data_IF_603207243716
#
_entry.id   IF_603207243716
#
_cell.length_a   1.000
_cell.length_b   1.000
_cell.length_c   1.000
_cell.angle_alpha   90.00
_cell.angle_beta   90.00
_cell.angle_gamma   90.00
#
_symmetry.space_group_name_H-M   'P 1'
#
loop_
_entity.id
_entity.type
_entity.pdbx_description
1 polymer ?
#
# COMPACT_ATOMS: atom_id res chain seq x y z
N UNK A 1 5.14 -2.39 -8.32
CA UNK A 1 3.84 -3.52 -7.14
C UNK A 1 3.09 -3.10 -6.64
N UNK A 2 3.61 -1.59 -5.76
CA UNK A 2 2.48 -0.71 -5.21
C UNK A 2 2.35 0.63 -5.85
N UNK A 3 1.46 0.83 -6.63
CA UNK A 3 1.10 1.62 -7.20
C UNK A 3 -0.15 2.78 -6.42
N UNK A 4 0.43 3.18 -5.26
CA UNK A 4 0.02 4.01 -4.56
C UNK A 4 1.26 5.22 -3.53
N UNK A 5 0.28 5.81 -2.83
CA UNK A 5 1.13 6.49 -1.74
C UNK A 5 0.48 6.09 -0.55
N UNK A 6 1.03 5.56 0.46
CA UNK A 6 0.27 5.19 1.88
C UNK A 6 1.55 5.13 3.14
N UNK A 7 1.05 6.00 3.88
CA UNK A 7 1.96 5.78 5.04
C UNK A 7 3.52 6.53 4.76
N UNK A 8 4.74 5.72 4.99
CA UNK A 8 6.13 6.02 4.73
C UNK A 8 6.44 5.74 3.56
N UNK A 9 5.67 5.10 2.74
CA UNK A 9 5.62 4.36 0.99
C UNK A 9 5.11 5.47 0.46
N UNK A 10 5.86 6.39 -0.40
CA UNK A 10 5.79 7.47 -1.21
C UNK A 10 6.11 7.87 -2.47
N UNK A 11 5.16 8.28 -3.35
CA UNK A 11 5.87 7.95 -4.92
C UNK A 11 5.02 9.24 -5.17
N UNK A 12 5.76 10.13 -6.40
CA UNK A 12 5.44 11.26 -6.53
C UNK A 12 4.40 11.95 -7.46
N UNK A 13 4.60 10.62 -8.39
CA UNK A 13 3.17 9.95 -9.13
C UNK A 13 2.31 9.28 -8.58
N UNK A 14 1.50 9.42 -7.27
CA UNK A 14 0.48 9.02 -6.69
C UNK A 14 0.65 9.91 -5.37
N UNK A 15 0.50 11.41 -5.57
CA UNK A 15 0.26 11.98 -4.80
C UNK A 15 -1.43 12.95 -4.95
N UNK A 16 -1.95 13.66 -3.86
CA UNK A 16 -3.13 14.62 -3.81
C UNK A 16 -1.85 15.72 -4.49
N UNK A 17 -2.93 16.86 -5.28
CA UNK A 17 -2.53 17.82 -6.09
C UNK A 17 -2.07 19.25 -5.09
N UNK A 18 -1.78 18.97 -3.23
CA UNK A 18 -1.30 19.39 -2.27
C UNK A 18 0.00 18.84 -2.07
N UNK A 19 0.45 17.73 -2.80
CA UNK A 19 1.65 17.04 -2.61
C UNK A 19 1.56 15.88 -1.44
N UNK A 20 0.43 15.82 -0.98
CA UNK A 20 -0.13 14.26 -0.05
C UNK A 20 0.19 13.15 -0.44
N UNK A 21 0.23 12.59 0.38
CA UNK A 21 -0.11 10.80 0.10
C UNK A 21 -1.49 10.18 -0.69
N UNK A 22 -1.22 9.80 -1.84
CA UNK A 22 -2.82 9.59 -2.45
C UNK A 22 -2.88 8.02 -2.13
N UNK A 23 -3.91 7.47 -1.04
CA UNK A 23 -3.52 5.78 -1.36
C UNK A 23 -4.80 5.34 -1.67
N UNK A 24 -4.70 4.12 -2.08
CA UNK A 24 -5.67 3.76 -3.07
C UNK A 24 -6.29 2.73 -2.41
N UNK A 25 -6.85 2.79 -1.70
CA UNK A 25 -7.86 1.55 -0.36
C UNK A 25 -8.44 0.47 -1.15
N UNK A 26 -9.25 0.75 -2.24
CA UNK A 26 -9.65 -0.87 -3.86
C UNK A 26 -8.32 -1.66 -3.78
N UNK A 27 -7.28 -1.20 -4.43
CA UNK A 27 -6.22 -2.30 -4.65
C UNK A 27 -4.96 -2.32 -3.48
N UNK A 28 -5.02 -1.97 -2.84
CA UNK A 28 -3.57 -2.20 -1.66
C UNK A 28 -4.10 -1.80 0.04
N UNK A 29 -5.14 -2.35 0.25
CA UNK A 29 -5.78 -3.19 1.39
C UNK A 29 -5.28 -4.28 2.12
N UNK A 30 -4.07 -4.61 1.50
CA UNK A 30 -3.18 -6.08 2.57
C UNK A 30 -2.23 -5.31 2.67
N UNK A 31 -1.56 -6.33 3.68
CA UNK A 31 -0.53 -6.63 4.15
C UNK A 31 0.30 -7.54 3.11
N UNK A 32 1.89 -7.54 2.98
CA UNK A 32 2.20 -8.19 1.75
C UNK A 32 3.75 -8.63 2.28
N UNK A 33 4.10 -9.69 1.69
CA UNK A 33 5.32 -10.12 2.28
C UNK A 33 6.03 -11.04 1.59
N UNK A 34 7.13 -10.80 1.38
CA UNK A 34 7.64 -11.42 0.37
C UNK A 34 8.75 -12.88 1.04
N UNK A 35 8.28 -14.24 0.53
CA UNK A 35 9.19 -15.44 0.50
C UNK A 35 10.43 -15.36 0.21
N UNK A 36 11.39 -15.37 1.04
CA UNK A 36 12.78 -16.35 -0.01
C UNK A 36 12.11 -17.44 -0.39
N UNK A 37 12.74 -18.02 -1.66
CA UNK A 37 12.75 -18.90 -1.81
C UNK A 37 14.19 -19.71 -2.62
N UNK A 38 15.27 -19.08 -1.98
CA UNK A 38 16.33 -19.42 -2.38
C UNK A 38 17.20 -19.05 -3.39
N UNK A 39 18.85 -18.58 -3.26
CA UNK A 39 19.40 -18.24 -4.12
C UNK A 39 19.42 -18.65 -5.90
N UNK A 40 19.33 -17.11 -6.23
CA UNK A 40 18.99 -17.21 -7.90
C UNK A 40 17.28 -17.53 -8.36
N UNK A 41 16.90 -17.83 -7.13
CA UNK A 41 15.09 -17.71 -7.53
C UNK A 41 14.11 -16.68 -7.68
N UNK A 42 13.06 -16.35 -8.46
CA UNK A 42 12.22 -15.64 -7.77
C UNK A 42 11.78 -15.66 -6.25
N UNK A 43 11.60 -14.57 -5.82
CA UNK A 43 10.97 -14.39 -4.59
C UNK A 43 9.53 -14.49 -5.04
N UNK A 44 8.44 -14.88 -4.02
CA UNK A 44 6.80 -15.22 -3.74
C UNK A 44 6.65 -13.90 -3.01
N UNK A 45 5.49 -13.15 -3.44
CA UNK A 45 4.72 -12.15 -2.37
C UNK A 45 3.18 -13.16 -1.69
N UNK A 46 3.52 -13.21 -0.66
CA UNK A 46 2.20 -13.16 -0.50
C UNK A 46 1.55 -12.04 0.27
N UNK A 47 0.35 -11.73 -0.12
CA UNK A 47 -0.93 -10.82 0.29
C UNK A 47 -1.92 -11.14 1.42
N UNK A 48 -1.96 -10.91 1.81
CA UNK A 48 -3.09 -10.95 3.53
C UNK A 48 -4.06 -9.55 3.50
N UNK A 49 -5.38 -9.75 2.95
CA UNK A 49 -6.52 -8.71 2.54
C UNK A 49 -6.85 -8.35 4.28
N UNK A 50 -6.95 -6.92 4.01
CA UNK A 50 -7.41 -6.16 5.34
C UNK A 50 -8.78 -5.97 5.21
N UNK A 51 -9.30 -6.37 6.16
CA UNK A 51 -11.04 -6.12 6.05
C UNK A 51 -11.02 -5.13 7.47
N UNK A 52 -11.79 -4.08 7.02
CA UNK A 52 -12.18 -3.17 8.53
C UNK A 52 -13.50 -2.99 8.63
N UNK A 53 -14.08 -4.28 9.76
CA UNK A 53 -15.12 -4.08 9.56
C UNK A 53 -16.33 -2.97 10.65
N UNK A 54 -15.30 -2.22 11.86
CA UNK A 54 -15.83 -1.14 12.32
C UNK A 54 -15.38 0.06 12.15
N UNK A 55 -14.52 0.35 11.40
CA UNK A 55 -13.80 1.84 11.27
C UNK A 55 -13.20 1.90 9.74
N UNK A 56 -14.20 2.40 8.71
CA UNK A 56 -13.78 2.47 7.63
C UNK A 56 -12.27 3.19 7.24
N UNK A 57 -11.85 3.18 6.00
CA UNK A 57 -10.66 4.01 5.73
C UNK A 57 -10.76 5.18 5.28
N UNK A 58 -10.38 6.28 5.88
CA UNK A 58 -10.79 8.02 5.27
C UNK A 58 -9.49 8.22 4.80
N UNK A 59 -9.61 9.33 3.67
CA UNK A 59 -8.53 9.69 3.55
C UNK A 59 -7.68 10.62 4.32
N UNK A 60 -6.29 10.51 4.86
CA UNK A 60 -5.69 11.77 5.91
C UNK A 60 -5.61 12.49 5.55
N UNK A 61 -5.82 13.82 5.86
CA UNK A 61 -5.05 15.14 5.12
C UNK A 61 -4.41 15.89 6.99
N UNK A 62 -3.53 16.94 6.69
CA UNK A 62 -3.05 17.37 7.86
C UNK A 62 -2.94 18.80 7.64
N UNK A 63 -3.90 19.25 6.58
CA UNK A 63 -5.04 20.86 6.66
C UNK A 63 -6.06 20.70 8.03
#
# INVERSE_FOLDING_TARGET
MREESCGGHFRVEHQTDDGEAQRNDDEFAFVGAWEWNGDGTAQTLHKEQLVFENVKPTQRSYK
#
